data_IF_300294976157
#
_entry.id   IF_300294976157
#
_cell.length_a   1.000
_cell.length_b   1.000
_cell.length_c   1.000
_cell.angle_alpha   90.00
_cell.angle_beta   90.00
_cell.angle_gamma   90.00
#
_symmetry.space_group_name_H-M   'P 1'
#
loop_
_entity.id
_entity.type
_entity.pdbx_description
1 polymer ?
#
# COMPACT_ATOMS: atom_id res chain seq x y z
N UNK A 1 -16.12 -24.15 -1.38
CA UNK A 1 -15.16 -23.39 -1.00
C UNK A 1 -15.33 -22.28 -0.07
N UNK A 2 -15.23 -22.23 1.38
CA UNK A 2 -15.66 -20.98 2.11
C UNK A 2 -14.77 -19.61 1.37
N UNK A 3 -16.09 -18.89 1.80
CA UNK A 3 -15.39 -17.65 1.22
C UNK A 3 -14.16 -17.16 2.27
N UNK A 4 -12.66 -16.55 2.28
CA UNK A 4 -12.53 -16.16 3.58
C UNK A 4 -12.61 -15.11 4.24
N UNK A 5 -13.23 -14.97 5.11
CA UNK A 5 -13.56 -13.88 6.02
C UNK A 5 -12.61 -12.49 6.52
N UNK A 6 -11.66 -12.72 5.88
CA UNK A 6 -10.29 -11.59 5.68
C UNK A 6 -10.19 -10.73 4.38
N UNK A 7 -11.37 -11.03 3.53
CA UNK A 7 -11.13 -10.85 2.01
C UNK A 7 -12.18 -9.67 2.08
N UNK A 8 -12.35 -8.75 0.91
CA UNK A 8 -13.53 -8.38 0.62
C UNK A 8 -14.36 -9.47 0.11
N UNK A 9 -15.51 -9.55 -0.35
CA UNK A 9 -16.42 -9.92 -0.74
C UNK A 9 -17.30 -9.36 -1.74
N UNK A 10 -17.34 -8.10 -2.28
CA UNK A 10 -18.24 -7.20 -2.46
C UNK A 10 -17.50 -5.74 -3.25
N UNK A 11 -17.58 -4.93 -3.82
CA UNK A 11 -16.90 -4.06 -4.17
C UNK A 11 -16.92 -3.28 -3.41
N UNK A 12 -18.04 -2.90 -2.34
CA UNK A 12 -18.02 -1.58 -0.73
C UNK A 12 -17.59 -2.49 -0.41
N UNK A 13 -16.80 -3.39 0.42
CA UNK A 13 -16.20 -4.05 0.95
C UNK A 13 -14.46 -3.63 0.16
N UNK A 14 -14.06 -3.81 -1.45
CA UNK A 14 -13.19 -3.41 -1.47
C UNK A 14 -12.77 -2.16 -1.42
N UNK A 15 -13.70 -1.22 -1.64
CA UNK A 15 -13.27 0.12 -1.42
C UNK A 15 -13.16 0.44 0.03
N UNK A 16 -13.77 -0.20 1.12
CA UNK A 16 -13.41 0.19 2.56
C UNK A 16 -11.58 -0.23 2.55
N UNK A 17 -11.76 -1.28 2.12
CA UNK A 17 -10.43 -2.26 2.50
C UNK A 17 -9.07 -1.34 1.86
N UNK A 18 -9.45 -1.14 0.91
CA UNK A 18 -8.85 0.07 0.22
C UNK A 18 -8.13 1.61 0.89
N UNK A 19 -9.58 2.22 1.15
CA UNK A 19 -9.44 3.27 2.00
C UNK A 19 -8.87 3.14 3.45
N UNK A 20 -8.66 1.88 3.89
CA UNK A 20 -8.28 1.57 5.37
C UNK A 20 -6.50 1.20 5.06
N UNK A 21 -6.53 0.76 3.79
CA UNK A 21 -4.79 0.50 3.92
C UNK A 21 -4.47 1.44 3.25
N UNK A 22 -4.62 2.59 2.38
CA UNK A 22 -3.91 3.62 2.15
C UNK A 22 -4.36 4.43 2.67
N UNK A 23 -5.09 4.55 3.78
CA UNK A 23 -4.68 6.06 4.92
C UNK A 23 -3.84 5.17 5.64
N UNK A 24 -4.03 4.07 6.37
CA UNK A 24 -2.54 4.15 7.29
C UNK A 24 -1.26 3.79 6.39
N UNK A 25 -1.03 3.66 5.50
CA UNK A 25 0.11 3.70 4.43
C UNK A 25 0.71 5.18 4.66
N UNK A 26 -0.34 5.73 3.78
CA UNK A 26 0.39 7.38 3.36
C UNK A 26 0.54 7.63 4.82
N UNK A 27 -0.01 7.89 6.09
CA UNK A 27 0.16 8.03 7.46
C UNK A 27 1.50 7.85 8.11
N UNK A 28 1.64 6.55 7.65
CA UNK A 28 2.72 6.01 8.41
C UNK A 28 4.12 5.63 7.67
N UNK A 29 3.87 5.41 6.45
CA UNK A 29 5.22 5.28 5.18
C UNK A 29 5.76 6.57 5.03
N UNK A 30 4.52 7.67 4.34
CA UNK A 30 5.55 9.03 3.89
C UNK A 30 6.03 9.52 5.12
N UNK A 31 5.80 9.54 6.11
CA UNK A 31 6.74 10.48 7.38
C UNK A 31 7.75 9.32 7.62
N UNK A 32 7.58 8.33 7.83
CA UNK A 32 8.99 7.80 7.80
C UNK A 32 10.11 7.59 6.77
N UNK A 33 9.84 7.52 5.62
CA UNK A 33 10.76 7.77 4.55
C UNK A 33 11.09 9.38 4.28
N UNK A 34 10.15 10.10 4.63
CA UNK A 34 10.64 11.71 4.61
C UNK A 34 11.84 12.01 6.07
N UNK A 35 11.80 11.22 6.86
CA UNK A 35 12.20 11.32 8.12
C UNK A 35 14.01 10.63 7.97
N UNK A 36 13.27 9.61 7.93
CA UNK A 36 14.85 8.99 7.53
C UNK A 36 15.90 9.55 5.91
N UNK A 37 14.89 10.82 5.37
CA UNK A 37 15.16 11.27 4.36
C UNK A 37 16.07 12.80 4.91
N UNK A 38 15.27 13.57 5.25
CA UNK A 38 15.27 14.48 5.71
C UNK A 38 15.78 15.10 6.74
N UNK A 39 15.69 14.11 7.96
CA UNK A 39 15.59 13.99 9.42
C UNK A 39 14.55 13.83 9.95
N UNK A 40 14.68 13.78 11.38
CA UNK A 40 13.29 13.56 11.83
C UNK A 40 12.83 14.93 12.89
N UNK A 41 12.29 15.50 12.52
CA UNK A 41 11.46 17.06 13.17
C UNK A 41 10.34 17.30 13.19
N UNK A 42 10.03 18.35 14.07
CA UNK A 42 8.48 18.46 13.80
C UNK A 42 8.22 19.73 12.55
N UNK A 43 9.42 20.06 11.98
CA UNK A 43 8.97 20.90 10.77
C UNK A 43 8.79 20.02 9.38
N UNK A 44 9.67 18.78 9.65
CA UNK A 44 9.65 17.88 8.39
C UNK A 44 8.58 17.52 8.53
N UNK A 45 8.11 17.54 9.35
CA UNK A 45 6.72 16.40 10.09
C UNK A 45 5.51 17.08 9.60
N UNK A 46 5.36 18.28 9.96
CA UNK A 46 4.63 19.24 8.98
C UNK A 46 4.18 19.71 7.80
N UNK A 47 5.73 19.71 7.53
CA UNK A 47 5.60 19.92 5.65
C UNK A 47 5.73 18.28 5.04
N UNK A 48 5.47 16.98 5.63
CA UNK A 48 5.04 15.75 4.91
C UNK A 48 3.57 16.30 4.78
N UNK A 49 3.16 16.58 6.09
CA UNK A 49 1.36 16.44 6.26
C UNK A 49 0.71 17.40 4.88
N UNK A 50 1.34 18.30 4.61
CA UNK A 50 1.00 19.21 3.42
C UNK A 50 0.72 18.12 2.59
N UNK A 51 1.82 17.56 1.93
CA UNK A 51 1.95 16.65 0.88
C UNK A 51 1.18 15.53 0.61
N UNK A 52 0.63 14.69 2.07
CA UNK A 52 0.40 13.19 2.10
C UNK A 52 -1.43 13.44 1.76
N UNK A 53 -2.13 14.36 1.56
CA UNK A 53 -3.21 14.60 0.71
C UNK A 53 -3.16 14.51 -1.08
N UNK A 54 -2.31 15.12 -1.99
CA UNK A 54 -2.24 14.71 -3.15
C UNK A 54 -1.22 13.40 -3.23
N UNK A 55 -0.65 12.86 -2.02
CA UNK A 55 -0.03 11.37 -2.52
C UNK A 55 -1.10 10.39 -1.94
N UNK A 56 -1.84 10.63 -1.22
CA UNK A 56 -3.33 9.45 -1.08
C UNK A 56 -3.60 9.33 -2.31
N UNK A 57 -4.46 10.83 -2.97
CA UNK A 57 -4.71 10.33 -4.38
C UNK A 57 -3.91 9.83 -5.29
N UNK A 58 -2.67 10.31 -5.77
CA UNK A 58 -2.40 9.23 -6.26
C UNK A 58 -1.62 7.97 -6.02
N UNK A 59 -1.39 7.60 -4.65
CA UNK A 59 -1.29 5.91 -4.30
C UNK A 59 -3.11 5.37 -4.73
N UNK A 60 -3.58 5.89 -4.46
CA UNK A 60 -5.30 5.20 -5.19
C UNK A 60 -5.30 4.95 -6.44
N UNK A 61 -4.73 5.72 -6.94
CA UNK A 61 -4.85 6.07 -8.80
C UNK A 61 -4.04 4.79 -8.78
N UNK A 62 -2.67 4.92 -8.88
CA UNK A 62 -1.51 3.56 -9.04
C UNK A 62 -2.60 2.29 -8.26
N UNK A 63 -2.92 2.28 -7.33
CA UNK A 63 -3.33 0.85 -6.61
C UNK A 63 -4.33 0.30 -7.89
N UNK A 64 -5.24 1.39 -8.49
CA UNK A 64 -6.16 0.99 -9.37
C UNK A 64 -6.04 0.58 -10.54
N UNK A 65 -5.01 1.85 -11.39
CA UNK A 65 -4.74 1.66 -12.61
C UNK A 65 -3.34 1.02 -12.81
N UNK A 66 -2.54 0.57 -12.24
CA UNK A 66 -0.95 0.25 -12.51
C UNK A 66 -0.55 -1.29 -11.60
N UNK A 67 -1.10 -0.64 -10.11
CA UNK A 67 -0.76 -2.50 -9.67
C UNK A 67 -2.01 -3.27 -9.64
N UNK A 68 -3.28 -2.96 -9.48
CA UNK A 68 -4.13 -4.09 -9.76
C UNK A 68 -4.20 -4.78 -10.90
N UNK A 69 -4.02 -4.03 -12.00
CA UNK A 69 -3.88 -4.84 -13.42
C UNK A 69 -2.18 -5.85 -13.43
N UNK A 70 -1.49 -5.03 -12.86
CA UNK A 70 -0.09 -5.81 -12.98
C UNK A 70 -0.11 -6.89 -12.16
N UNK A 71 -0.78 -7.14 -11.01
CA UNK A 71 -0.44 -8.15 -10.22
C UNK A 71 -1.14 -9.06 -10.42
N UNK A 72 -2.67 -8.38 -10.65
CA UNK A 72 -3.43 -9.41 -11.47
C UNK A 72 -2.88 -10.45 -12.24
N UNK A 73 -2.46 -10.18 -13.19
CA UNK A 73 -1.66 -10.67 -14.26
C UNK A 73 -0.60 -11.54 -13.73
N UNK A 74 0.02 -11.16 -13.16
CA UNK A 74 1.71 -11.44 -12.53
C UNK A 74 1.08 -12.82 -11.10
N UNK A 75 0.45 -12.39 -10.34
CA UNK A 75 0.32 -13.35 -9.12
C UNK A 75 -0.05 -14.59 -9.97
N UNK A 76 -1.07 -15.06 -10.55
CA UNK A 76 -1.67 -16.08 -10.81
C UNK A 76 -0.44 -17.09 -11.37
N UNK A 77 0.59 -16.43 -12.13
CA UNK A 77 2.03 -17.46 -12.69
C UNK A 77 2.62 -18.08 -11.22
N UNK A 78 2.60 -17.35 -10.52
CA UNK A 78 3.70 -18.07 -9.62
C UNK A 78 2.29 -19.14 -8.19
N UNK A 79 1.24 -18.50 -8.12
CA UNK A 79 0.41 -19.16 -6.93
C UNK A 79 -0.63 -20.31 -8.13
N UNK A 80 -0.35 -21.44 -7.14
CA UNK A 80 -0.82 -22.77 -7.41
C UNK A 80 -2.13 -23.09 -6.37
N UNK A 81 -3.22 -23.94 -7.05
CA UNK A 81 -4.65 -23.92 -6.09
C UNK A 81 -4.19 -24.69 -4.92
N UNK A 82 -3.48 -25.35 -4.52
CA UNK A 82 -2.71 -25.70 -3.17
C UNK A 82 -2.10 -24.87 -2.22
N UNK A 83 -1.85 -23.89 -2.96
CA UNK A 83 -0.57 -22.93 -1.88
C UNK A 83 -1.64 -22.06 -1.49
N UNK A 84 -1.07 -21.84 -0.04
CA UNK A 84 -2.00 -21.72 1.39
C UNK A 84 -2.21 -20.14 1.62
N UNK A 85 -3.37 -20.05 2.54
CA UNK A 85 -3.90 -18.59 2.02
C UNK A 85 -2.58 -17.24 2.13
N UNK A 86 -2.22 -17.89 3.58
CA UNK A 86 -1.07 -16.44 4.40
C UNK A 86 0.41 -16.43 3.31
N UNK A 87 0.70 -17.48 2.62
CA UNK A 87 1.53 -17.71 1.12
C UNK A 87 1.34 -17.12 -0.16
N UNK A 88 -0.07 -16.72 -0.37
CA UNK A 88 -0.74 -16.36 -1.79
C UNK A 88 -1.07 -14.36 -1.00
N UNK A 89 -1.18 -14.02 0.33
CA UNK A 89 -1.42 -13.12 0.81
C UNK A 89 -0.07 -12.02 0.81
N UNK A 90 1.23 -12.73 1.34
CA UNK A 90 2.50 -12.68 1.08
C UNK A 90 2.98 -12.03 0.16
N UNK A 91 2.84 -13.05 -1.05
CA UNK A 91 3.12 -12.97 -2.29
C UNK A 91 2.40 -11.47 -3.12
N UNK A 92 0.98 -11.65 -3.10
CA UNK A 92 0.16 -10.18 -3.53
C UNK A 92 0.78 -9.10 -3.08
N UNK A 93 0.87 -8.83 -1.57
CA UNK A 93 1.58 -8.26 -0.90
C UNK A 93 2.76 -7.37 -1.45
N UNK A 94 3.86 -8.25 -1.89
CA UNK A 94 5.01 -8.07 -2.12
C UNK A 94 5.33 -7.86 -3.46
N UNK A 95 4.05 -8.17 -4.23
CA UNK A 95 4.03 -7.46 -6.14
C UNK A 95 3.32 -6.12 -5.88
N UNK A 96 2.74 -6.08 -5.05
CA UNK A 96 1.55 -4.88 -5.10
C UNK A 96 2.96 -3.77 -4.61
N UNK A 97 3.58 -3.89 -3.42
CA UNK A 97 4.45 -3.09 -2.55
C UNK A 97 5.82 -2.62 -3.69
N UNK A 98 6.10 -3.60 -4.69
CA UNK A 98 7.29 -3.61 -5.74
C UNK A 98 6.64 -2.71 -6.64
N UNK A 99 5.37 -2.79 -7.29
CA UNK A 99 5.04 -1.80 -8.19
C UNK A 99 4.89 -0.51 -8.06
N UNK A 100 3.84 -0.33 -6.55
CA UNK A 100 4.12 0.82 -5.60
C UNK A 100 5.12 1.76 -5.95
N UNK A 101 6.20 0.77 -5.12
CA UNK A 101 7.55 1.38 -4.57
C UNK A 101 8.35 1.90 -5.48
N UNK A 102 8.28 1.42 -7.26
CA UNK A 102 9.14 1.39 -8.25
C UNK A 102 8.17 2.86 -8.76
N UNK A 103 6.89 3.09 -8.85
CA UNK A 103 6.35 3.87 -9.18
C UNK A 103 6.45 5.36 -8.52
N UNK A 104 6.40 5.35 -7.22
CA UNK A 104 6.65 6.21 -5.93
C UNK A 104 7.99 6.49 -5.74
N UNK A 105 8.92 5.82 -6.13
CA UNK A 105 10.70 6.63 -5.80
C UNK A 105 10.52 7.68 -7.23
N UNK A 106 9.75 7.67 -8.14
CA UNK A 106 9.78 8.77 -9.43
C UNK A 106 8.83 9.91 -8.61
N UNK A 107 7.39 9.42 -8.83
CA UNK A 107 6.61 10.58 -8.54
C UNK A 107 6.55 11.13 -7.45
N UNK A 108 7.42 10.54 -6.14
CA UNK A 108 7.54 11.01 -5.05
C UNK A 108 8.31 11.98 -4.98
N UNK A 109 9.64 11.44 -5.68
CA UNK A 109 10.65 12.91 -5.81
C UNK A 109 10.20 14.21 -6.26
N UNK A 110 9.26 13.79 -7.51
CA UNK A 110 8.54 15.33 -8.02
C UNK A 110 7.66 15.37 -7.36
N UNK A 111 7.28 14.60 -6.19
CA UNK A 111 5.92 15.83 -5.28
C UNK A 111 6.85 16.48 -4.39
N UNK A 112 8.10 15.73 -4.11
CA UNK A 112 8.24 16.15 -2.76
C UNK A 112 9.21 17.94 -3.49
N UNK A 113 9.73 17.71 -4.30
CA UNK A 113 10.56 19.01 -4.93
C UNK A 113 10.38 19.77 -5.51
N UNK A 114 8.47 19.65 -5.80
CA UNK A 114 7.49 20.33 -6.95
C UNK A 114 8.50 20.46 -8.38
N UNK A 115 9.15 19.95 -8.71
CA UNK A 115 10.14 19.78 -10.32
C UNK A 115 9.84 17.80 -10.53
N UNK A 116 9.86 17.97 -12.36
CA UNK A 116 9.79 17.45 -12.88
C UNK A 116 10.88 17.06 -13.28
N UNK A 117 12.08 16.39 -13.18
CA UNK A 117 13.59 16.37 -13.70
C UNK A 117 13.83 14.54 -13.72
N UNK A 118 14.94 14.19 -13.96
CA UNK A 118 15.36 12.92 -14.24
C UNK A 118 16.33 12.39 -13.06
N UNK A 119 16.45 13.43 -11.95
CA UNK A 119 17.14 12.81 -10.70
C UNK A 119 16.37 11.73 -10.08
N UNK A 120 15.47 11.39 -10.21
CA UNK A 120 14.99 10.05 -9.87
C UNK A 120 15.48 9.03 -10.02
N UNK A 121 15.82 9.19 -11.00
CA UNK A 121 16.50 7.84 -11.98
C UNK A 121 17.77 7.71 -11.86
N UNK A 122 18.69 8.67 -11.47
CA UNK A 122 19.85 9.20 -11.55
C UNK A 122 20.32 8.37 -10.20
N UNK A 123 19.37 8.83 -9.11
CA UNK A 123 19.34 7.98 -7.85
C UNK A 123 18.78 6.48 -7.41
N UNK A 124 17.57 6.35 -8.58
CA UNK A 124 17.11 5.06 -8.31
C UNK A 124 17.39 4.16 -7.24
N UNK A 125 18.47 3.18 -7.57
CA UNK A 125 18.86 2.57 -6.87
C UNK A 125 19.54 2.25 -5.39
N UNK A 126 19.36 3.95 -5.39
CA UNK A 126 19.67 4.69 -4.32
C UNK A 126 19.04 4.89 -3.46
N UNK A 127 17.70 5.29 -3.84
CA UNK A 127 16.15 5.51 -2.64
C UNK A 127 15.51 4.31 -2.84
N UNK A 128 15.15 3.84 -4.14
CA UNK A 128 13.84 2.79 -3.68
C UNK A 128 14.30 1.30 -3.23
N UNK A 129 15.21 1.32 -2.64
CA UNK A 129 15.62 -0.09 -1.70
C UNK A 129 15.42 0.36 -0.26
N UNK A 130 15.55 1.09 0.05
CA UNK A 130 14.95 1.83 1.47
C UNK A 130 13.46 2.06 1.59
N UNK A 131 12.42 2.76 0.40
CA UNK A 131 11.86 3.33 0.83
C UNK A 131 10.69 1.89 0.23
N UNK A 132 11.28 0.72 -0.29
CA UNK A 132 10.40 -0.27 -0.45
C UNK A 132 10.02 -1.39 1.03
N UNK A 133 11.63 -1.55 1.18
CA UNK A 133 11.57 -1.90 2.58
C UNK A 133 11.02 -1.00 3.61
N UNK A 134 10.76 0.37 3.59
CA UNK A 134 9.79 0.83 4.82
C UNK A 134 8.41 0.41 4.52
N UNK A 135 8.24 0.87 2.96
CA UNK A 135 6.78 0.23 2.54
C UNK A 135 5.97 -1.05 2.57
N UNK A 136 7.36 -2.18 2.63
CA UNK A 136 7.32 -3.64 2.39
C UNK A 136 6.42 -3.57 3.86
N UNK A 137 7.45 -3.58 5.10
CA UNK A 137 7.18 -3.80 6.40
C UNK A 137 6.17 -3.37 7.13
N UNK A 138 5.33 -2.36 6.63
CA UNK A 138 4.36 -1.06 7.01
C UNK A 138 3.32 -1.98 7.10
N UNK A 139 3.19 -2.11 5.19
CA UNK A 139 2.05 -2.65 4.38
C UNK A 139 1.75 -4.21 4.90
N UNK A 140 2.96 -5.33 5.34
CA UNK A 140 2.49 -6.42 5.43
C UNK A 140 2.43 -6.22 6.92
N UNK A 141 3.26 -5.68 8.26
CA UNK A 141 2.71 -5.94 9.31
C UNK A 141 1.98 -5.26 10.19
N UNK A 142 1.26 -3.75 9.60
CA UNK A 142 0.17 -3.15 9.96
C UNK A 142 -1.24 -2.61 9.44
N UNK A 143 -0.94 -2.39 7.74
CA UNK A 143 -1.63 -1.69 6.82
C UNK A 143 -2.98 -3.05 6.94
N UNK A 144 -2.50 -4.36 5.84
CA UNK A 144 -2.83 -5.51 5.47
C UNK A 144 -3.39 -6.04 6.78
N UNK A 145 -2.99 -6.22 7.96
CA UNK A 145 -3.30 -6.96 9.13
C UNK A 145 -4.89 -6.13 9.34
N UNK A 146 -4.45 -4.84 9.61
CA UNK A 146 -5.89 -3.77 9.95
C UNK A 146 -7.44 -3.92 9.00
N UNK A 147 -6.86 -3.93 7.77
CA UNK A 147 -7.34 -3.98 6.92
C UNK A 147 -8.23 -5.38 7.26
N UNK A 148 -7.70 -6.64 6.72
CA UNK A 148 -7.98 -8.24 7.44
C UNK A 148 -8.90 -7.61 8.66
N UNK A 149 -8.37 -7.37 9.67
CA UNK A 149 -9.47 -7.58 10.57
C UNK A 149 -10.31 -6.82 10.87
N UNK A 150 -10.64 -5.79 10.12
CA UNK A 150 -12.39 -4.75 10.00
C UNK A 150 -12.95 -5.57 9.04
N UNK A 151 -12.62 -6.39 7.98
CA UNK A 151 -13.36 -7.18 7.07
C UNK A 151 -14.01 -8.27 7.99
N UNK A 152 -13.01 -9.01 8.58
CA UNK A 152 -13.48 -10.02 9.53
C UNK A 152 -14.45 -9.81 10.30
N UNK A 153 -14.58 -8.57 11.06
CA UNK A 153 -15.50 -8.22 12.23
C UNK A 153 -16.50 -7.49 11.77
N UNK A 154 -16.83 -6.92 10.02
CA UNK A 154 -17.72 -6.81 9.37
C UNK A 154 -18.36 -8.18 8.75
N UNK A 155 -18.01 -8.96 8.60
CA UNK A 155 -18.51 -10.45 8.40
C UNK A 155 -19.18 -11.40 9.46
N UNK A 156 -18.69 -10.93 10.79
CA UNK A 156 -19.09 -11.53 12.02
C UNK A 156 -20.51 -10.73 12.38
N UNK A 157 -20.23 -9.91 12.13
CA UNK A 157 -21.55 -8.61 12.04
C UNK A 157 -22.91 -8.93 11.19
N UNK A 158 -22.49 -9.15 9.99
CA UNK A 158 -23.57 -9.61 8.96
C UNK A 158 -24.33 -10.97 9.15
N UNK A 159 -23.22 -12.12 9.91
CA UNK A 159 -23.51 -13.22 10.26
C UNK A 159 -24.91 -13.21 11.54
N UNK A 160 -25.30 -12.10 12.43
CA UNK A 160 -26.04 -12.12 13.45
C UNK A 160 -27.15 -12.01 12.54
N UNK A 161 -28.42 -12.51 13.38
CA UNK A 161 -29.70 -12.18 13.57
C UNK A 161 -30.07 -10.43 13.27
N UNK A 162 -30.76 -10.17 12.18
CA UNK A 162 -30.81 -8.63 11.82
C UNK A 162 -32.08 -9.11 13.34
N UNK A 163 -31.63 -8.26 14.54
CA UNK A 163 -32.97 -8.13 15.59
C UNK A 163 -34.04 -7.19 14.99
#
# INVERSE_FOLDING_TARGET
MHKEARLPQNAKEGIIFLLIISIISVNTIAPMIVGLERGFSKDVYLDTLKIIPFMWVIVVLLVRLVSGPIVGKVLPKFVGKTDGFNARILLNTLLNVTVLSICLSIIGTWVGTGEVNLEPFTNFFHIWPRNFGVAFWIELLIAQPIARFVMKKMHARQALPKA
#
